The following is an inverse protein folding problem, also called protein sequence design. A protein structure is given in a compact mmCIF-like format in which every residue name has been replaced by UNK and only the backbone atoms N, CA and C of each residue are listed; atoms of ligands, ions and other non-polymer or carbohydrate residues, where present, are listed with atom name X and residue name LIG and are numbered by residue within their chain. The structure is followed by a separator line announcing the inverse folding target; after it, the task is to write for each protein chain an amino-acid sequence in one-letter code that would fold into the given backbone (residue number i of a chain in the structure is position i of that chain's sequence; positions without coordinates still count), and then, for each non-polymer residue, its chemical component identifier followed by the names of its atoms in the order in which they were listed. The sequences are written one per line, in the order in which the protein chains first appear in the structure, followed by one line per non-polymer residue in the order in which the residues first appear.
data_IF_904452852982
#
_entry.id   IF_904452852982
#
_cell.length_a   1.000
_cell.length_b   1.000
_cell.length_c   1.000
_cell.angle_alpha   90.00
_cell.angle_beta   90.00
_cell.angle_gamma   90.00
#
_symmetry.space_group_name_H-M   'P 1'
#
loop_
_entity.id
_entity.type
_entity.pdbx_description
1 polymer ?
#
# COMPACT_ATOMS: atom_id res chain seq x y z
N UNK A 1 -58.88 -8.92 -51.46
CA UNK A 1 -57.96 -7.74 -52.16
C UNK A 1 -56.19 -7.85 -51.73
N UNK A 2 -55.15 -8.38 -52.17
CA UNK A 2 -54.46 -7.74 -52.67
C UNK A 2 -53.53 -6.80 -52.11
N UNK A 3 -52.16 -6.92 -51.92
CA UNK A 3 -51.37 -7.19 -52.70
C UNK A 3 -50.03 -7.32 -51.55
N UNK A 4 -49.01 -7.95 -52.07
CA UNK A 4 -47.23 -8.57 -51.75
C UNK A 4 -46.69 -6.95 -52.20
N UNK A 5 -45.76 -7.42 -50.62
CA UNK A 5 -44.26 -6.77 -50.94
C UNK A 5 -42.92 -7.58 -49.98
N UNK A 6 -42.17 -8.43 -50.89
CA UNK A 6 -41.49 -8.82 -49.88
C UNK A 6 -40.12 -8.07 -50.36
N UNK A 7 -38.87 -8.06 -49.36
CA UNK A 7 -37.34 -8.16 -49.41
C UNK A 7 -37.03 -7.80 -47.92
N UNK A 8 -36.56 -8.66 -47.43
CA UNK A 8 -35.04 -9.33 -47.35
C UNK A 8 -34.23 -7.89 -46.47
N UNK A 9 -33.58 -8.48 -45.40
CA UNK A 9 -32.30 -7.96 -45.51
C UNK A 9 -32.23 -8.46 -43.77
N UNK A 10 -30.61 -9.39 -44.16
CA UNK A 10 -30.29 -10.24 -43.38
C UNK A 10 -29.38 -9.23 -42.61
N UNK A 11 -28.77 -8.82 -41.51
CA UNK A 11 -27.49 -8.16 -41.11
C UNK A 11 -27.33 -9.49 -40.00
N UNK A 12 -25.82 -9.81 -39.67
CA UNK A 12 -25.50 -10.24 -38.50
C UNK A 12 -24.88 -9.18 -36.77
N UNK A 13 -25.38 -9.82 -35.95
CA UNK A 13 -25.42 -9.11 -34.91
C UNK A 13 -24.09 -9.51 -34.65
N UNK A 14 -22.88 -8.49 -34.53
CA UNK A 14 -21.70 -8.00 -34.73
C UNK A 14 -21.99 -7.68 -32.83
N UNK A 15 -21.18 -8.89 -31.80
CA UNK A 15 -20.92 -8.04 -30.62
C UNK A 15 -19.71 -7.40 -30.58
N UNK A 16 -20.39 -6.19 -29.98
CA UNK A 16 -19.26 -5.15 -29.85
C UNK A 16 -18.67 -5.03 -28.09
N UNK A 17 -17.52 -6.43 -28.48
CA UNK A 17 -16.28 -6.15 -27.36
C UNK A 17 -15.76 -4.70 -26.79
N UNK A 18 -16.19 -4.53 -25.35
CA UNK A 18 -15.53 -2.82 -25.01
C UNK A 18 -13.98 -3.75 -24.43
N UNK A 19 -13.02 -3.20 -25.43
CA UNK A 19 -11.82 -3.11 -24.50
C UNK A 19 -11.28 -1.71 -24.31
N UNK A 20 -10.61 -1.66 -22.92
CA UNK A 20 -10.91 -0.53 -22.47
C UNK A 20 -9.37 0.13 -23.15
N UNK A 21 -10.02 1.91 -23.56
CA UNK A 21 -9.42 2.97 -24.34
C UNK A 21 -7.71 3.22 -23.93
N UNK A 22 -6.77 3.11 -24.98
CA UNK A 22 -5.78 4.04 -24.39
C UNK A 22 -5.92 5.25 -23.88
N UNK A 23 -5.27 4.95 -23.08
CA UNK A 23 -5.11 6.39 -21.97
C UNK A 23 -3.65 7.11 -22.63
N UNK A 24 -3.74 8.32 -23.13
CA UNK A 24 -2.57 8.89 -23.74
C UNK A 24 -1.59 9.45 -22.66
N UNK A 25 -0.15 9.22 -23.65
CA UNK A 25 1.19 9.41 -22.72
C UNK A 25 1.21 11.17 -21.90
N UNK A 26 1.22 11.27 -20.67
CA UNK A 26 1.06 12.72 -20.31
C UNK A 26 2.77 12.09 -19.94
N UNK A 27 4.01 13.64 -20.25
CA UNK A 27 5.13 13.59 -20.14
C UNK A 27 5.11 13.19 -18.79
N UNK A 28 5.97 12.34 -17.94
CA UNK A 28 6.21 12.63 -16.80
C UNK A 28 8.14 13.17 -16.37
N UNK A 29 8.00 14.54 -15.83
CA UNK A 29 9.20 15.05 -16.23
C UNK A 29 10.42 13.82 -15.64
N UNK A 30 11.25 13.45 -16.45
CA UNK A 30 12.71 12.76 -16.30
C UNK A 30 13.32 13.66 -15.38
N UNK A 31 13.50 13.19 -13.89
CA UNK A 31 14.51 13.20 -12.66
C UNK A 31 15.49 12.26 -12.79
N UNK A 32 16.49 12.59 -13.19
CA UNK A 32 18.03 11.75 -13.04
C UNK A 32 17.98 10.69 -11.91
N UNK A 33 17.99 9.28 -12.49
CA UNK A 33 18.37 8.72 -10.97
C UNK A 33 19.56 8.46 -10.62
N UNK A 34 19.92 9.18 -9.78
CA UNK A 34 21.19 8.63 -9.38
C UNK A 34 21.12 7.70 -8.81
N UNK A 35 21.80 6.72 -9.47
CA UNK A 35 21.92 5.29 -8.44
C UNK A 35 22.33 5.05 -7.20
N UNK A 36 22.29 5.85 -6.63
CA UNK A 36 22.25 5.76 -5.02
C UNK A 36 22.04 4.42 -4.33
N UNK A 37 23.12 3.53 -3.77
CA UNK A 37 23.07 2.48 -2.66
C UNK A 37 21.57 2.23 -2.43
N UNK A 38 20.55 1.49 -3.03
CA UNK A 38 19.32 0.87 -2.60
C UNK A 38 19.07 0.75 -1.19
N UNK A 39 18.77 1.70 -0.24
CA UNK A 39 18.43 1.44 0.85
C UNK A 39 17.16 1.34 1.53
N UNK A 40 16.66 -0.27 0.96
CA UNK A 40 15.64 -0.67 1.35
C UNK A 40 14.79 0.14 2.55
N UNK A 41 14.68 0.89 2.55
CA UNK A 41 14.61 1.97 4.06
C UNK A 41 13.39 2.20 4.19
N UNK A 42 12.16 2.13 4.46
CA UNK A 42 10.84 2.60 4.42
C UNK A 42 10.96 4.13 4.89
N UNK A 43 10.03 4.63 4.11
CA UNK A 43 10.25 6.44 4.55
C UNK A 43 8.82 6.98 4.54
N UNK A 44 7.52 6.28 4.27
CA UNK A 44 6.12 6.36 4.90
C UNK A 44 5.78 5.20 5.80
N UNK A 45 4.94 5.62 6.01
CA UNK A 45 4.36 4.49 7.62
C UNK A 45 2.83 5.25 7.95
N UNK A 46 2.07 3.65 7.68
CA UNK A 46 0.52 3.76 8.17
C UNK A 46 0.46 3.23 9.65
N UNK A 47 0.26 4.83 10.30
CA UNK A 47 0.56 4.25 12.15
C UNK A 47 -0.59 4.02 12.97
N UNK A 48 -2.49 4.15 12.29
CA UNK A 48 -3.32 3.82 12.92
C UNK A 48 -4.92 4.80 12.00
N UNK A 49 -5.90 4.54 12.71
CA UNK A 49 -6.05 3.28 13.67
C UNK A 49 -6.19 2.01 12.88
N UNK A 50 -6.28 1.13 14.13
CA UNK A 50 -7.02 0.00 14.22
C UNK A 50 -8.32 0.13 13.87
N UNK A 51 -8.94 -0.99 12.96
CA UNK A 51 -10.36 -0.52 12.59
C UNK A 51 -10.97 0.59 11.74
N UNK A 52 -10.00 1.59 11.51
CA UNK A 52 -9.98 2.37 10.34
C UNK A 52 -9.64 2.12 9.09
N UNK A 53 -9.66 1.21 8.34
CA UNK A 53 -9.68 0.83 6.67
C UNK A 53 -7.97 0.81 6.28
N UNK A 54 -7.00 0.55 7.37
CA UNK A 54 -5.98 0.20 7.00
C UNK A 54 -5.17 -0.68 6.47
N UNK A 55 -5.95 -1.88 7.01
CA UNK A 55 -5.45 -2.74 5.70
C UNK A 55 -6.12 -2.44 4.38
N UNK A 56 -7.15 -1.86 4.03
CA UNK A 56 -7.39 -1.54 2.51
C UNK A 56 -6.72 -1.01 2.15
N UNK A 57 -6.02 0.24 2.32
CA UNK A 57 -5.42 1.47 1.97
C UNK A 57 -3.76 0.64 1.88
N UNK A 58 -3.58 -0.06 2.87
CA UNK A 58 -2.36 -0.41 2.82
C UNK A 58 -2.28 -1.93 1.29
N UNK A 59 -3.52 -2.61 0.97
CA UNK A 59 -3.46 -3.17 -0.21
C UNK A 59 -3.55 -2.22 -1.30
N UNK A 60 -3.96 -1.42 -1.67
CA UNK A 60 -4.33 -0.57 -2.13
C UNK A 60 -2.95 0.46 -2.68
N UNK A 61 -2.34 1.05 -1.90
CA UNK A 61 -1.18 1.61 -2.14
C UNK A 61 0.13 0.38 -2.55
N UNK A 62 0.02 -1.04 -2.13
CA UNK A 62 0.74 -2.25 -2.53
C UNK A 62 0.34 -2.27 -4.25
N UNK A 63 -0.56 -1.74 -4.79
CA UNK A 63 -0.69 -1.89 -6.22
C UNK A 63 -0.04 -0.95 -7.23
N UNK A 64 0.71 0.18 -6.17
CA UNK A 64 0.48 1.25 -6.98
C UNK A 64 2.32 0.55 -7.69
N UNK A 65 2.76 1.06 -8.80
CA UNK A 65 4.11 0.93 -9.53
C UNK A 65 5.20 1.36 -8.45
N UNK A 66 5.04 2.83 -8.06
CA UNK A 66 6.20 3.51 -7.41
C UNK A 66 5.88 3.04 -5.68
N UNK A 67 5.06 2.54 -5.76
CA UNK A 67 5.13 1.42 -3.86
C UNK A 67 5.21 0.28 -3.56
N UNK A 68 6.26 0.60 -2.43
CA UNK A 68 6.34 -0.57 -2.04
C UNK A 68 6.05 -0.68 -1.01
N UNK A 69 5.05 -1.62 -0.31
CA UNK A 69 4.72 -2.10 1.02
C UNK A 69 5.32 -3.51 1.93
N UNK A 70 5.71 -3.47 3.02
CA UNK A 70 6.51 -4.58 3.72
C UNK A 70 5.40 -5.75 3.36
N UNK A 71 6.32 -6.75 3.22
CA UNK A 71 5.95 -7.67 2.94
C UNK A 71 4.71 -8.40 3.78
N UNK A 72 5.35 -8.35 5.11
CA UNK A 72 4.17 -8.01 6.21
C UNK A 72 3.42 -7.43 6.80
N UNK A 73 2.28 -7.03 6.66
CA UNK A 73 1.86 -6.13 7.32
C UNK A 73 1.93 -6.18 8.93
N UNK A 74 1.63 -5.17 9.78
CA UNK A 74 1.95 -4.83 11.71
C UNK A 74 3.10 -5.78 11.94
N UNK A 75 4.40 -5.09 11.18
CA UNK A 75 5.56 -5.84 11.51
C UNK A 75 5.53 -5.08 13.14
N UNK A 76 5.18 -4.39 13.85
CA UNK A 76 5.15 -3.94 15.15
C UNK A 76 6.26 -3.64 15.91
N UNK A 77 7.51 -3.05 14.93
CA UNK A 77 8.77 -2.71 15.37
C UNK A 77 9.13 -1.95 16.10
N UNK A 78 8.65 -0.82 15.53
CA UNK A 78 8.43 0.87 16.68
C UNK A 78 7.95 0.90 17.78
N UNK A 79 7.24 0.07 17.92
CA UNK A 79 6.13 -0.28 19.13
C UNK A 79 6.60 -1.13 20.37
N UNK A 80 7.78 -1.30 20.79
CA UNK A 80 8.75 -1.94 21.83
C UNK A 80 7.85 -1.77 23.39
N UNK A 81 7.14 -0.80 23.76
CA UNK A 81 6.28 -0.69 24.77
C UNK A 81 4.87 -1.08 24.57
N UNK A 82 4.39 -1.82 23.93
CA UNK A 82 3.08 -2.96 23.32
C UNK A 82 3.12 -3.96 23.89
N UNK A 83 4.61 -4.67 23.69
CA UNK A 83 5.20 -5.75 23.44
C UNK A 83 5.02 -6.43 25.25
N UNK A 84 4.05 -7.49 25.32
CA UNK A 84 4.23 -7.83 26.36
C UNK A 84 5.59 -8.96 27.18
N UNK A 85 5.98 -9.03 26.29
CA UNK A 85 6.55 -10.61 26.41
C UNK A 85 6.17 -12.17 26.55
N UNK A 86 4.89 -11.87 26.22
CA UNK A 86 4.25 -13.11 25.90
C UNK A 86 4.38 -14.36 25.12
N UNK A 87 4.19 -15.35 24.61
CA UNK A 87 4.59 -16.71 23.58
C UNK A 87 3.98 -15.64 22.45
N UNK A 88 2.80 -15.45 22.86
CA UNK A 88 1.77 -14.78 21.79
C UNK A 88 2.35 -13.36 20.60
N UNK A 89 3.10 -12.39 21.81
CA UNK A 89 3.93 -11.23 20.84
C UNK A 89 5.37 -11.99 20.57
N UNK A 90 5.50 -12.85 20.96
CA UNK A 90 7.08 -13.40 20.41
C UNK A 90 6.36 -13.94 18.82
N UNK A 91 5.54 -14.12 18.20
CA UNK A 91 4.89 -14.73 17.09
C UNK A 91 4.78 -13.80 16.08
N UNK A 92 4.45 -12.28 16.97
CA UNK A 92 4.16 -11.35 16.10
C UNK A 92 4.47 -9.72 15.72
N UNK A 93 5.93 -9.70 16.92
CA UNK A 93 6.88 -8.84 16.79
C UNK A 93 8.18 -9.07 16.02
N UNK A 94 8.28 -7.66 15.45
CA UNK A 94 9.27 -8.24 14.81
C UNK A 94 10.33 -7.18 15.79
N UNK A 95 11.46 -7.94 16.38
CA UNK A 95 12.21 -7.20 17.50
C UNK A 95 14.29 -7.04 16.84
N UNK A 96 14.03 -7.60 15.85
CA UNK A 96 16.02 -6.76 14.74
C UNK A 96 15.96 -6.35 13.57
N UNK A 97 16.72 -5.64 13.88
CA UNK A 97 16.63 -4.61 12.77
C UNK A 97 17.02 -5.45 11.28
N UNK A 98 17.63 -6.56 11.37
CA UNK A 98 17.53 -7.22 10.20
C UNK A 98 16.63 -7.86 9.67
N UNK A 99 15.51 -8.43 10.72
CA UNK A 99 14.43 -8.88 9.62
C UNK A 99 13.40 -7.93 9.94
N UNK A 100 13.53 -6.88 10.08
CA UNK A 100 12.47 -5.50 9.97
C UNK A 100 13.26 -4.88 8.32
N UNK A 101 14.44 -4.96 8.18
CA UNK A 101 14.96 -4.25 6.84
C UNK A 101 14.37 -5.22 5.82
N UNK A 102 14.77 -6.98 6.16
CA UNK A 102 14.08 -7.97 5.14
C UNK A 102 12.74 -8.03 5.03
N UNK A 103 11.96 -7.39 4.92
CA UNK A 103 10.55 -7.54 4.96
C UNK A 103 10.18 -6.08 3.52
N UNK A 104 11.68 -5.45 3.12
CA UNK A 104 11.58 -5.04 2.39
C UNK A 104 12.39 -4.79 0.75
N UNK A 105 13.16 -5.87 1.17
CA UNK A 105 14.04 -6.42 0.36
C UNK A 105 13.56 -6.21 -1.37
N UNK A 106 12.44 -6.69 -1.26
CA UNK A 106 11.54 -6.36 -3.11
C UNK A 106 11.57 -5.32 -3.57
N UNK A 107 11.75 -4.27 -2.73
CA UNK A 107 11.52 -2.57 -3.55
C UNK A 107 12.16 -1.92 -4.22
N UNK A 108 12.87 -2.55 -5.13
CA UNK A 108 13.51 -2.78 -6.57
C UNK A 108 13.23 -1.72 -7.20
N UNK A 109 13.74 -0.11 -6.50
CA UNK A 109 13.46 1.35 -7.04
C UNK A 109 12.04 1.79 -7.07
N UNK A 110 11.76 0.96 -5.95
CA UNK A 110 10.25 1.85 -5.69
C UNK A 110 11.00 2.94 -4.82
N UNK A 111 9.74 4.14 -5.60
CA UNK A 111 10.17 5.65 -4.77
C UNK A 111 9.58 6.04 -3.31
N UNK A 112 8.58 5.09 -3.14
CA UNK A 112 7.76 5.07 -1.68
C UNK A 112 7.95 3.50 -1.25
N UNK A 113 8.39 3.63 -0.02
CA UNK A 113 8.33 2.05 0.71
C UNK A 113 8.00 2.56 2.04
N UNK A 114 6.69 1.45 2.18
CA UNK A 114 5.77 1.64 3.37
C UNK A 114 6.05 0.52 4.63
N UNK A 115 5.66 0.96 5.43
CA UNK A 115 4.89 0.51 6.55
C UNK A 115 3.65 0.59 6.98
N UNK A 116 3.39 -0.77 7.70
CA UNK A 116 1.64 -0.19 8.33
C UNK A 116 1.18 -1.13 9.33
N UNK A 117 1.26 -0.28 10.20
CA UNK A 117 1.25 -1.15 11.66
C UNK A 117 0.46 -0.52 12.68
N UNK A 118 -1.13 -0.76 12.64
CA UNK A 118 -2.11 -0.03 13.13
C UNK A 118 -2.11 0.50 14.63
N UNK A 119 -1.51 -0.58 15.81
CA UNK A 119 -1.07 0.41 16.87
C UNK A 119 -0.06 0.98 16.91
N UNK A 120 0.72 1.84 16.17
CA UNK A 120 1.84 2.66 16.20
C UNK A 120 1.08 3.94 17.15
N UNK A 121 -0.26 4.17 16.33
CA UNK A 121 -0.65 5.38 17.51
C UNK A 121 -1.23 5.22 18.62
N UNK A 122 -1.38 4.22 19.34
CA UNK A 122 -0.90 3.50 20.64
C UNK A 122 -0.27 3.76 21.38
N UNK A 123 0.98 3.69 20.78
CA UNK A 123 2.41 3.17 21.27
C UNK A 123 2.89 4.92 21.34
N UNK A 124 3.54 4.82 23.02
CA UNK A 124 4.46 6.03 23.75
C UNK A 124 5.60 6.00 22.72
N UNK A 125 6.09 5.27 22.14
CA UNK A 125 7.53 5.24 21.89
C UNK A 125 7.68 5.59 20.23
N UNK A 126 6.35 4.78 19.76
CA UNK A 126 6.09 4.86 18.04
C UNK A 126 6.70 5.71 17.34
N UNK A 127 6.14 7.20 17.58
CA UNK A 127 6.93 7.99 17.15
C UNK A 127 7.98 8.67 17.38
N UNK A 128 8.84 8.70 18.38
CA UNK A 128 10.10 9.13 18.23
C UNK A 128 10.95 7.71 17.99
N UNK A 129 10.30 6.68 17.97
CA UNK A 129 11.32 5.69 17.52
C UNK A 129 11.18 5.62 15.75
N UNK A 130 9.97 5.94 15.31
CA UNK A 130 9.99 6.29 13.51
C UNK A 130 11.08 7.43 13.44
N UNK A 131 11.15 8.31 13.95
CA UNK A 131 11.51 9.71 14.14
C UNK A 131 13.18 9.48 13.79
N UNK A 132 13.60 9.07 14.99
CA UNK A 132 15.32 8.29 14.82
C UNK A 132 15.55 7.79 13.49
N UNK A 133 14.59 6.99 13.56
CA UNK A 133 15.05 5.93 12.29
C UNK A 133 15.26 6.76 11.04
N UNK A 134 13.81 7.31 10.04
CA UNK A 134 13.54 8.33 9.34
C UNK A 134 13.19 9.52 9.60
N UNK A 135 13.95 10.54 9.73
CA UNK A 135 13.33 12.00 9.90
C UNK A 135 12.24 12.30 9.13
N UNK A 136 12.46 11.95 8.10
CA UNK A 136 11.41 12.97 6.54
C UNK A 136 10.73 12.04 6.28
N UNK A 137 10.40 11.13 7.56
CA UNK A 137 9.19 9.87 7.32
C UNK A 137 8.19 10.65 6.93
N UNK A 138 7.38 10.13 5.91
CA UNK A 138 5.62 10.50 5.53
C UNK A 138 4.71 9.61 6.61
N UNK A 139 3.94 10.10 7.61
CA UNK A 139 3.03 9.70 8.80
C UNK A 139 1.51 9.91 7.71
N UNK A 140 1.30 8.66 7.97
CA UNK A 140 0.14 8.25 7.58
C UNK A 140 -1.30 7.98 8.94
N UNK A 141 -2.33 8.17 9.36
CA UNK A 141 -3.36 7.82 9.79
C UNK A 141 -4.33 8.21 9.22
N UNK A 142 -5.73 6.77 9.92
CA UNK A 142 -6.46 6.96 8.95
C UNK A 142 -7.62 7.11 10.40
N UNK A 143 -8.65 8.06 10.73
CA UNK A 143 -9.45 7.67 11.84
C UNK A 143 -10.72 7.44 11.03
N UNK A 144 -11.61 6.85 11.81
CA UNK A 144 -12.92 6.55 11.69
C UNK A 144 -13.88 7.26 12.96
N UNK A 145 -15.07 7.71 13.08
CA UNK A 145 -15.96 8.02 13.76
C UNK A 145 -15.99 7.00 15.24
N UNK A 146 -15.34 6.56 16.28
CA UNK A 146 -15.23 5.76 17.77
C UNK A 146 -16.74 5.50 17.51
N UNK A 147 -17.42 5.49 17.29
CA UNK A 147 -18.93 4.94 17.44
C UNK A 147 -18.80 4.08 16.57
N UNK A 148 -18.55 3.40 15.43
CA UNK A 148 -18.67 2.82 14.63
C UNK A 148 -17.76 1.87 14.34
N UNK A 149 -16.68 1.69 15.38
CA UNK A 149 -15.21 0.91 15.74
C UNK A 149 -14.81 -0.58 16.48
#
# INVERSE_FOLDING_TARGET
MARTFRSDDSGPLLRASVGPAPRAAGESPARAATVGSSSFKPNFFIVGAPKCGTTALYTYLAQHPDVFMSTNKEPKFFCPDLDTGSERDAEVFVRDLESYLALFAGANGAMRIGEATALYLFSRDAARNIRAFCPDAKIIVMLRNPVDV
#
